data_IF_127518565587
#
_entry.id   IF_127518565587
#
_cell.length_a   1.000
_cell.length_b   1.000
_cell.length_c   1.000
_cell.angle_alpha   90.00
_cell.angle_beta   90.00
_cell.angle_gamma   90.00
#
_symmetry.space_group_name_H-M   'P 1'
#
loop_
_entity.id
_entity.type
_entity.pdbx_description
1 polymer ?
#
# COMPACT_ATOMS: atom_id res chain seq x y z
N UNK A 1 -25.38 5.29 12.18
CA UNK A 1 -24.96 4.70 10.28
C UNK A 1 -26.25 4.13 9.57
N UNK A 2 -26.65 4.26 8.73
CA UNK A 2 -27.98 3.62 7.84
C UNK A 2 -27.22 2.73 7.29
N UNK A 3 -27.96 1.29 7.47
CA UNK A 3 -27.52 0.33 6.92
C UNK A 3 -28.58 -0.10 5.41
N UNK A 4 -28.30 -0.70 5.30
CA UNK A 4 -28.67 -1.04 3.48
C UNK A 4 -28.31 -2.85 2.86
N UNK A 5 -29.87 -3.36 2.97
CA UNK A 5 -29.38 -5.08 2.27
C UNK A 5 -28.67 -5.22 1.44
N UNK A 6 -28.34 -4.12 0.62
CA UNK A 6 -27.49 -4.14 -0.99
C UNK A 6 -27.02 -2.91 -0.67
N UNK A 7 -25.97 -2.59 -1.88
CA UNK A 7 -25.44 -1.17 -2.73
C UNK A 7 -26.54 -0.30 -3.62
N UNK A 8 -27.22 -1.25 -4.30
CA UNK A 8 -28.27 -0.49 -4.86
C UNK A 8 -29.25 0.05 -4.35
N UNK A 9 -29.61 0.07 -3.14
CA UNK A 9 -30.35 0.62 -1.96
C UNK A 9 -29.93 1.87 -1.60
N UNK A 10 -28.22 2.12 -1.92
CA UNK A 10 -27.90 3.37 -1.40
C UNK A 10 -28.80 4.68 -2.22
N UNK A 11 -29.18 5.83 -1.21
CA UNK A 11 -29.47 7.11 -2.44
C UNK A 11 -28.11 8.02 -2.46
N UNK A 12 -27.33 7.69 -2.05
CA UNK A 12 -25.96 8.48 -1.75
C UNK A 12 -25.12 7.89 -2.89
N UNK A 13 -24.66 8.33 -3.92
CA UNK A 13 -23.29 8.18 -4.36
C UNK A 13 -22.24 7.76 -3.95
N UNK A 14 -22.15 6.42 -4.19
CA UNK A 14 -20.78 5.59 -3.86
C UNK A 14 -19.48 6.17 -4.53
N UNK A 15 -18.21 6.71 -4.21
CA UNK A 15 -17.11 6.21 -5.12
C UNK A 15 -16.06 5.27 -4.43
N UNK A 16 -16.30 4.94 -3.37
CA UNK A 16 -15.34 3.58 -3.37
C UNK A 16 -16.05 2.85 -2.15
N UNK A 17 -15.64 1.40 -2.25
CA UNK A 17 -16.49 0.85 -1.22
C UNK A 17 -15.43 -0.15 -0.49
N UNK A 18 -15.51 -0.60 0.74
CA UNK A 18 -14.30 -1.41 1.63
C UNK A 18 -15.12 -3.05 1.69
N UNK A 19 -14.53 -3.71 1.47
CA UNK A 19 -15.31 -5.05 1.51
C UNK A 19 -14.57 -5.41 2.36
N UNK A 20 -15.11 -5.94 3.46
CA UNK A 20 -15.03 -7.26 4.84
C UNK A 20 -15.53 -8.05 4.79
N UNK A 21 -15.71 -9.05 3.87
CA UNK A 21 -16.60 -10.14 3.65
C UNK A 21 -15.56 -11.02 3.07
N UNK A 22 -16.15 -12.53 3.10
CA UNK A 22 -14.51 -13.92 2.75
C UNK A 22 -15.67 -13.98 1.62
N UNK A 23 -14.78 -14.87 0.53
CA UNK A 23 -15.45 -15.61 -0.72
C UNK A 23 -16.34 -15.19 -1.96
N UNK A 24 -17.23 -16.08 -1.74
CA UNK A 24 -18.25 -15.90 -3.01
C UNK A 24 -18.67 -14.94 -3.20
N UNK A 25 -18.98 -13.67 -1.64
CA UNK A 25 -19.49 -12.95 -1.18
C UNK A 25 -18.25 -11.41 -1.58
N UNK A 26 -17.48 -11.48 -2.04
CA UNK A 26 -16.27 -10.61 -2.84
C UNK A 26 -17.26 -10.16 -4.02
N UNK A 27 -17.37 -11.37 -4.61
CA UNK A 27 -17.60 -11.15 -6.50
C UNK A 27 -18.77 -10.84 -6.52
N UNK A 28 -19.89 -11.20 -5.68
CA UNK A 28 -21.16 -10.47 -5.46
C UNK A 28 -21.29 -8.63 -5.09
N UNK A 29 -20.47 -8.51 -3.78
CA UNK A 29 -20.28 -7.30 -3.92
C UNK A 29 -19.38 -6.20 -4.81
N UNK A 30 -18.69 -7.07 -5.27
CA UNK A 30 -17.63 -6.30 -6.91
C UNK A 30 -18.80 -5.91 -8.07
N UNK A 31 -19.74 -6.76 -8.16
CA UNK A 31 -20.74 -6.62 -9.15
C UNK A 31 -21.63 -5.62 -9.05
N UNK A 32 -22.12 -5.75 -7.64
CA UNK A 32 -22.78 -4.40 -6.86
C UNK A 32 -22.55 -3.20 -7.24
N UNK A 33 -21.19 -3.34 -6.14
CA UNK A 33 -20.32 -1.87 -6.82
C UNK A 33 -20.12 -1.33 -8.09
N UNK A 34 -20.08 -2.34 -9.65
CA UNK A 34 -19.76 -1.69 -10.85
C UNK A 34 -21.11 -1.50 -10.82
N UNK A 35 -22.39 -2.11 -10.36
CA UNK A 35 -23.78 -1.95 -11.10
C UNK A 35 -24.37 -0.43 -10.90
N UNK A 36 -23.49 -0.03 -9.93
CA UNK A 36 -24.18 1.83 -9.37
C UNK A 36 -22.73 2.38 -9.73
N UNK A 37 -21.65 2.16 -10.12
CA UNK A 37 -20.83 2.96 -10.80
C UNK A 37 -19.27 3.13 -10.41
N UNK A 38 -19.50 2.84 -8.85
CA UNK A 38 -18.30 2.93 -8.18
C UNK A 38 -16.50 2.63 -8.82
N UNK A 39 -15.80 3.16 -8.71
CA UNK A 39 -15.02 3.85 -9.28
C UNK A 39 -13.97 2.77 -8.46
N UNK A 40 -13.49 2.79 -7.29
CA UNK A 40 -12.32 1.70 -6.64
C UNK A 40 -13.29 1.15 -5.29
N UNK A 41 -12.59 -0.17 -4.75
CA UNK A 41 -12.92 -1.00 -4.19
C UNK A 41 -11.41 -1.31 -3.28
N UNK A 42 -11.67 -1.17 -2.02
CA UNK A 42 -10.26 -2.20 -1.38
C UNK A 42 -10.85 -3.35 -0.62
N UNK A 43 -10.21 -4.22 -0.83
CA UNK A 43 -10.44 -5.22 -0.20
C UNK A 43 -9.84 -6.40 1.01
N UNK A 44 -10.46 -6.53 1.76
CA UNK A 44 -9.68 -6.06 3.42
C UNK A 44 -9.30 -8.12 3.84
N UNK A 45 -10.33 -8.87 3.01
CA UNK A 45 -9.87 -10.15 3.23
C UNK A 45 -8.51 -10.94 2.73
N UNK A 46 -8.37 -12.02 3.52
CA UNK A 46 -7.43 -12.49 2.58
C UNK A 46 -7.81 -14.23 2.10
N UNK A 47 -6.43 -15.17 1.50
CA UNK A 47 -7.29 -16.26 1.30
C UNK A 47 -7.45 -16.24 -0.33
N UNK A 48 -6.20 -15.25 -0.87
CA UNK A 48 -6.64 -15.60 -1.98
C UNK A 48 -4.77 -16.12 -2.85
N UNK A 49 -3.73 -15.36 -3.31
CA UNK A 49 -2.67 -16.03 -4.42
C UNK A 49 -1.65 -16.44 -2.94
N UNK A 50 -1.88 -15.74 -1.71
CA UNK A 50 -0.90 -16.25 -0.22
C UNK A 50 -1.34 -17.60 -0.29
N UNK A 51 -2.77 -18.03 -0.80
CA UNK A 51 -3.11 -19.68 0.35
C UNK A 51 -2.73 -20.95 -1.55
N UNK A 52 -2.48 -20.49 -2.42
CA UNK A 52 -1.65 -21.23 -3.15
C UNK A 52 -2.87 -20.98 -4.38
N UNK A 53 -2.51 -21.90 -5.58
CA UNK A 53 -3.49 -21.80 -6.48
C UNK A 53 -4.64 -21.56 -6.57
N UNK A 54 -5.91 -22.45 -5.68
CA UNK A 54 -7.11 -21.70 -5.72
C UNK A 54 -7.91 -20.10 -5.55
N UNK A 55 -7.00 -19.83 -5.02
CA UNK A 55 -6.64 -18.79 -3.97
C UNK A 55 -6.09 -17.74 -5.36
N UNK A 56 -5.20 -17.55 -5.57
CA UNK A 56 -4.59 -17.01 -7.16
C UNK A 56 -5.90 -17.29 -8.28
N UNK A 57 -6.43 -18.27 -7.98
CA UNK A 57 -7.40 -18.52 -9.18
C UNK A 57 -8.63 -17.31 -9.20
N UNK A 58 -9.19 -17.10 -8.09
CA UNK A 58 -10.17 -16.34 -7.25
C UNK A 58 -9.93 -14.81 -7.62
N UNK A 59 -8.18 -14.51 -7.41
CA UNK A 59 -7.80 -13.65 -7.36
C UNK A 59 -8.07 -12.83 -8.96
N UNK A 60 -7.49 -13.92 -9.83
CA UNK A 60 -7.84 -13.92 -10.97
C UNK A 60 -9.22 -13.66 -12.10
N UNK A 61 -10.03 -13.83 -11.22
CA UNK A 61 -11.33 -14.13 -11.11
C UNK A 61 -11.69 -12.47 -11.02
N UNK A 62 -11.41 -12.05 -9.79
CA UNK A 62 -11.78 -11.10 -9.00
C UNK A 62 -11.68 -9.76 -10.10
N UNK A 63 -10.01 -10.00 -10.79
CA UNK A 63 -9.44 -9.18 -10.95
C UNK A 63 -10.50 -8.75 -12.49
N UNK A 64 -10.72 -10.24 -13.04
CA UNK A 64 -11.07 -9.56 -14.49
C UNK A 64 -12.59 -9.24 -14.84
N UNK A 65 -13.35 -9.57 -13.32
CA UNK A 65 -14.78 -8.64 -13.47
C UNK A 65 -14.37 -7.18 -13.21
N UNK A 66 -13.93 -7.00 -12.27
CA UNK A 66 -13.26 -5.35 -11.98
C UNK A 66 -13.42 -4.66 -13.28
N UNK A 67 -12.14 -5.23 -13.70
CA UNK A 67 -11.41 -4.93 -15.36
C UNK A 67 -12.90 -4.59 -16.02
N UNK A 68 -13.61 -5.07 -16.54
CA UNK A 68 -14.59 -5.49 -17.52
C UNK A 68 -15.45 -4.50 -16.85
N UNK A 69 -15.94 -4.28 -15.69
CA UNK A 69 -16.57 -3.31 -14.75
C UNK A 69 -15.87 -2.02 -14.47
N UNK A 70 -14.56 -1.78 -15.06
CA UNK A 70 -13.89 -0.33 -14.95
C UNK A 70 -13.71 0.14 -13.44
N UNK A 71 -13.16 -1.32 -12.37
CA UNK A 71 -13.23 -1.00 -11.03
C UNK A 71 -11.94 -1.11 -10.80
N UNK A 72 -11.56 -0.07 -10.07
CA UNK A 72 -10.12 -0.47 -9.29
C UNK A 72 -9.95 -1.23 -8.02
N UNK A 73 -9.10 -1.83 -7.95
CA UNK A 73 -8.95 -2.84 -6.74
C UNK A 73 -7.72 -2.39 -5.93
N UNK A 74 -7.58 -2.10 -4.92
CA UNK A 74 -6.76 -2.39 -3.55
C UNK A 74 -6.41 -3.29 -2.81
N UNK A 75 -5.74 -4.12 -2.50
CA UNK A 75 -5.56 -5.21 -2.18
C UNK A 75 -5.53 -6.64 -3.20
N UNK A 76 -6.19 -7.51 -2.96
CA UNK A 76 -7.23 -8.26 -1.73
C UNK A 76 -5.66 -8.33 -0.49
N UNK A 77 -6.02 -8.67 0.53
CA UNK A 77 -5.81 -8.46 1.97
C UNK A 77 -4.89 -7.27 2.12
N UNK A 78 -5.62 -6.23 2.13
CA UNK A 78 -5.64 -4.71 2.30
C UNK A 78 -6.33 -4.09 3.49
N UNK A 79 -5.37 -3.55 4.52
CA UNK A 79 -6.05 -3.18 5.41
C UNK A 79 -6.69 -1.56 4.95
N UNK A 80 -6.40 -1.13 3.81
CA UNK A 80 -6.78 0.17 3.25
C UNK A 80 -5.85 1.29 3.29
N UNK A 81 -6.76 2.71 3.31
CA UNK A 81 -6.14 3.88 3.27
C UNK A 81 -6.09 4.18 4.69
N UNK A 82 -5.10 5.37 5.22
CA UNK A 82 -5.12 6.13 6.07
C UNK A 82 -4.83 7.55 5.45
N UNK A 83 -5.67 8.55 5.01
CA UNK A 83 -5.30 9.90 4.49
C UNK A 83 -5.41 10.74 5.44
N UNK A 84 -4.04 11.15 6.42
CA UNK A 84 -4.02 12.01 7.31
C UNK A 84 -4.37 13.40 6.70
N UNK A 85 -3.93 13.65 5.81
CA UNK A 85 -3.74 15.20 5.68
C UNK A 85 -5.31 15.59 5.12
N UNK A 86 -6.00 14.32 4.76
CA UNK A 86 -7.43 15.24 3.93
C UNK A 86 -8.73 14.79 5.21
N UNK A 87 -8.02 14.11 6.37
CA UNK A 87 -9.08 13.54 7.39
C UNK A 87 -9.58 12.13 6.81
N UNK A 88 -9.51 11.13 5.72
CA UNK A 88 -10.12 10.38 5.41
C UNK A 88 -9.57 9.00 4.95
N UNK A 89 -10.41 8.31 6.56
CA UNK A 89 -9.68 7.29 6.54
C UNK A 89 -10.96 5.63 6.11
N UNK A 90 -10.18 5.27 5.33
CA UNK A 90 -10.56 3.89 4.44
C UNK A 90 -9.85 2.50 5.15
N UNK A 91 -10.27 2.39 6.33
CA UNK A 91 -9.32 1.47 6.60
C UNK A 91 -9.32 1.00 7.88
N UNK A 92 -9.13 -0.10 8.41
CA UNK A 92 -9.64 -1.29 9.43
C UNK A 92 -8.17 -1.54 10.28
N UNK A 93 -7.96 -0.98 11.23
CA UNK A 93 -6.27 -0.80 11.70
C UNK A 93 -6.72 -0.05 13.38
N UNK A 94 -6.35 -0.99 14.49
CA UNK A 94 -6.40 -0.50 16.11
C UNK A 94 -5.90 0.45 16.45
N UNK A 95 -4.36 1.02 15.56
CA UNK A 95 -4.01 2.68 16.13
C UNK A 95 -4.86 3.49 15.42
N UNK A 96 -5.78 3.36 14.46
CA UNK A 96 -6.96 4.04 14.62
C UNK A 96 -7.73 4.89 15.77
N UNK A 97 -7.06 4.18 16.99
CA UNK A 97 -8.06 4.42 18.40
C UNK A 97 -7.03 5.44 18.73
N UNK A 98 -6.11 5.52 18.24
CA UNK A 98 -4.64 6.97 18.56
C UNK A 98 -5.63 8.49 18.82
N UNK A 99 -5.43 8.92 20.00
CA UNK A 99 -6.27 10.50 20.14
C UNK A 99 -5.94 11.29 19.14
N UNK A 100 -4.84 11.09 18.64
CA UNK A 100 -4.44 12.24 17.36
C UNK A 100 -3.49 11.66 16.21
N UNK A 101 -3.48 11.28 15.38
CA UNK A 101 -2.76 11.16 14.05
C UNK A 101 -1.96 12.25 13.51
N UNK A 102 -0.86 12.01 13.81
CA UNK A 102 -0.36 13.68 13.37
C UNK A 102 0.28 13.73 12.07
N UNK A 103 -0.05 14.97 11.31
CA UNK A 103 -0.13 15.32 9.75
C UNK A 103 1.20 15.84 9.73
N UNK A 104 1.97 15.04 8.33
CA UNK A 104 3.22 15.52 7.90
C UNK A 104 3.10 14.96 6.78
N UNK A 105 4.66 15.25 6.01
CA UNK A 105 5.12 15.04 4.86
C UNK A 105 5.44 13.46 4.61
N UNK A 106 4.89 12.43 5.31
CA UNK A 106 5.42 11.24 4.96
C UNK A 106 4.66 10.06 4.43
N UNK A 107 4.59 9.80 3.20
CA UNK A 107 3.50 9.15 2.53
C UNK A 107 3.95 7.53 2.40
N UNK A 108 3.16 6.79 2.77
CA UNK A 108 4.09 5.30 3.42
C UNK A 108 3.01 4.22 2.23
N UNK A 109 3.80 3.38 1.84
CA UNK A 109 3.18 2.10 0.78
C UNK A 109 3.71 0.86 1.66
N UNK A 110 2.62 -0.09 1.97
CA UNK A 110 3.05 -1.35 2.70
C UNK A 110 2.45 -2.20 1.90
N UNK A 111 3.07 -3.63 1.56
CA UNK A 111 2.86 -4.90 1.06
C UNK A 111 2.34 -5.87 2.50
N UNK A 112 2.24 -5.04 3.61
CA UNK A 112 1.82 -5.50 4.82
C UNK A 112 1.04 -4.84 6.10
N UNK A 113 0.22 -5.33 5.93
CA UNK A 113 -1.27 -4.07 6.52
C UNK A 113 -0.80 -4.09 8.22
N UNK A 114 -0.38 -5.17 8.94
CA UNK A 114 0.17 -4.86 10.24
C UNK A 114 1.15 -4.11 10.16
N UNK A 115 2.36 -3.72 9.14
CA UNK A 115 3.34 -2.94 9.70
C UNK A 115 2.90 -1.21 9.86
N UNK A 116 1.71 -0.99 8.98
CA UNK A 116 1.26 0.42 9.12
C UNK A 116 0.90 0.74 10.36
N UNK A 117 0.28 -0.06 11.66
CA UNK A 117 0.23 0.17 12.71
C UNK A 117 1.22 0.31 13.44
N UNK A 118 2.75 -0.60 13.38
CA UNK A 118 3.81 -0.25 14.10
C UNK A 118 4.06 1.32 13.23
N UNK A 119 4.15 1.68 12.47
CA UNK A 119 4.88 2.77 11.65
C UNK A 119 4.25 3.57 12.08
N UNK A 120 2.70 3.87 12.28
CA UNK A 120 1.87 5.04 12.98
C UNK A 120 2.21 5.22 14.37
N UNK A 121 2.53 3.57 15.42
CA UNK A 121 2.85 3.88 16.54
C UNK A 121 4.20 4.41 16.93
N UNK A 122 4.98 3.92 16.08
CA UNK A 122 6.10 4.35 15.94
C UNK A 122 6.43 5.83 16.13
N UNK A 123 5.43 6.46 14.72
CA UNK A 123 5.11 7.44 14.60
C UNK A 123 5.19 8.95 15.55
N UNK A 124 3.90 7.94 15.98
CA UNK A 124 3.06 8.90 16.99
C UNK A 124 4.45 9.27 18.49
N UNK A 125 5.04 8.10 18.74
CA UNK A 125 6.01 8.30 20.39
C UNK A 125 6.87 8.71 19.56
N UNK A 126 7.43 9.17 18.76
CA UNK A 126 8.59 10.25 17.76
C UNK A 126 8.05 11.51 17.44
N UNK A 127 6.39 11.65 17.73
CA UNK A 127 6.70 12.84 17.05
C UNK A 127 6.63 12.98 15.66
N UNK A 128 6.74 11.88 14.87
CA UNK A 128 6.86 11.93 13.45
C UNK A 128 5.21 12.22 13.07
N UNK A 129 5.25 12.85 11.49
CA UNK A 129 3.55 13.02 11.22
C UNK A 129 3.90 12.11 9.98
N UNK A 130 2.50 12.05 9.01
CA UNK A 130 2.29 11.39 8.32
C UNK A 130 1.70 11.98 7.19
N UNK A 131 1.06 11.87 6.29
CA UNK A 131 0.57 12.52 4.80
C UNK A 131 -0.46 11.35 4.88
N UNK A 132 -0.15 10.17 4.29
CA UNK A 132 -0.90 8.95 3.70
C UNK A 132 -0.42 7.39 4.05
N UNK A 133 -0.98 6.76 4.46
CA UNK A 133 -0.55 5.27 4.70
C UNK A 133 -1.38 4.18 3.97
N UNK A 134 -1.15 3.57 3.18
CA UNK A 134 -1.64 2.85 2.24
C UNK A 134 -1.10 1.58 2.12
N UNK A 135 -2.11 0.14 2.46
CA UNK A 135 -1.58 -1.18 2.02
C UNK A 135 -2.19 -1.58 0.82
N UNK A 136 -1.11 -2.30 0.56
CA UNK A 136 -1.44 -2.51 -1.06
C UNK A 136 -1.87 -3.84 -1.18
N UNK A 137 -1.56 -4.75 -0.03
CA UNK A 137 -1.91 -6.27 0.00
C UNK A 137 -0.96 -6.82 -1.04
N UNK A 138 -1.99 -7.90 -1.81
CA UNK A 138 -1.34 -9.19 -2.73
C UNK A 138 -0.86 -7.86 -3.69
N UNK A 139 -1.66 -6.52 -4.42
CA UNK A 139 -1.16 -5.92 -5.49
C UNK A 139 -2.01 -6.71 -7.09
N UNK A 140 -2.73 -7.27 -6.58
CA UNK A 140 -3.48 -7.45 -7.63
C UNK A 140 -3.76 -6.71 -8.85
N UNK A 141 -4.29 -5.52 -8.48
CA UNK A 141 -4.42 -4.52 -9.57
C UNK A 141 -3.47 -2.87 -9.38
N UNK A 142 -4.26 -2.51 -8.27
CA UNK A 142 -3.33 -1.25 -8.12
C UNK A 142 -2.03 -2.00 -7.06
N UNK A 143 -0.70 -1.27 -7.59
CA UNK A 143 0.73 -1.59 -7.64
C UNK A 143 1.39 -0.71 -6.82
N UNK A 144 2.57 -1.13 -6.14
CA UNK A 144 3.21 0.01 -5.17
C UNK A 144 3.64 1.24 -6.05
N UNK A 145 4.08 1.03 -7.32
CA UNK A 145 4.55 2.20 -8.11
C UNK A 145 3.81 2.77 -8.74
N UNK A 146 2.25 2.29 -8.89
CA UNK A 146 1.05 3.11 -9.51
C UNK A 146 0.81 4.16 -8.35
N UNK A 147 0.61 3.03 -6.77
CA UNK A 147 0.43 4.29 -5.79
C UNK A 147 1.34 5.09 -5.74
N UNK A 148 2.69 4.89 -5.76
CA UNK A 148 3.72 5.56 -5.31
C UNK A 148 3.82 6.87 -6.58
N UNK A 149 3.98 7.29 -7.58
CA UNK A 149 2.98 8.01 -9.07
C UNK A 149 2.28 8.87 -8.09
N UNK A 150 0.77 8.15 -7.88
CA UNK A 150 -0.28 9.34 -7.34
C UNK A 150 0.64 10.28 -6.08
N UNK A 151 1.60 9.44 -4.97
CA UNK A 151 2.17 9.89 -3.74
C UNK A 151 3.31 11.08 -4.44
N UNK A 152 3.77 10.89 -5.48
CA UNK A 152 4.66 11.54 -5.89
C UNK A 152 3.77 13.21 -6.52
N UNK A 153 2.88 13.09 -7.23
CA UNK A 153 1.88 14.10 -7.29
C UNK A 153 0.54 14.59 -6.02
N UNK A 154 1.45 14.25 -4.76
CA UNK A 154 0.44 15.04 -3.40
C UNK A 154 1.44 15.78 -3.06
N UNK A 155 1.11 16.87 -2.80
CA UNK A 155 1.63 18.15 -2.57
C UNK A 155 1.66 18.66 -0.97
N UNK A 156 1.23 17.22 -0.34
CA UNK A 156 1.68 16.87 1.29
C UNK A 156 2.27 16.16 1.10
N UNK A 157 2.89 15.14 0.28
CA UNK A 157 3.70 14.03 0.75
C UNK A 157 5.44 14.32 0.09
N UNK A 158 6.36 14.71 0.70
CA UNK A 158 8.14 15.10 0.90
C UNK A 158 8.99 13.91 0.72
N UNK A 159 7.94 12.81 1.16
CA UNK A 159 8.93 11.68 1.14
C UNK A 159 8.53 10.77 1.24
N UNK A 160 8.83 9.75 0.15
CA UNK A 160 7.85 7.98 0.45
C UNK A 160 8.44 7.12 0.76
N UNK A 161 7.43 6.44 1.49
CA UNK A 161 8.45 4.99 2.63
C UNK A 161 7.30 4.13 1.45
N UNK A 162 8.51 3.05 1.57
CA UNK A 162 7.85 1.63 0.36
C UNK A 162 8.52 0.45 1.84
N UNK A 163 7.30 -0.21 2.29
CA UNK A 163 7.63 -1.38 3.16
C UNK A 163 7.47 -2.71 2.31
N UNK A 164 8.64 -3.49 1.36
CA UNK A 164 8.19 -4.75 0.81
C UNK A 164 8.63 -5.38 1.22
N UNK A 165 8.14 -6.66 0.59
CA UNK A 165 8.21 -8.33 0.53
C UNK A 165 8.69 -9.01 -0.23
N UNK A 166 7.94 -8.23 -1.67
CA UNK A 166 8.35 -8.89 -2.90
C UNK A 166 8.41 -7.67 -3.71
N UNK A 167 9.50 -8.11 -4.67
CA UNK A 167 9.56 -6.64 -6.03
C UNK A 167 8.57 -7.41 -6.80
N UNK A 168 7.45 -6.20 -6.99
CA UNK A 168 6.50 -6.90 -7.74
C UNK A 168 6.42 -4.93 -9.29
N UNK A 169 6.18 -5.74 -10.67
CA UNK A 169 6.04 -4.70 -11.66
C UNK A 169 7.33 -3.38 -10.91
N UNK A 170 8.67 -4.17 -11.39
CA UNK A 170 9.85 -3.23 -10.97
C UNK A 170 9.50 -2.48 -11.88
N UNK A 171 9.27 -2.40 -13.35
CA UNK A 171 9.40 -0.95 -14.27
C UNK A 171 8.16 0.67 -13.36
N UNK A 172 7.04 -0.19 -13.50
CA UNK A 172 6.71 1.13 -12.69
C UNK A 172 6.86 1.87 -10.97
N UNK A 173 7.39 0.60 -10.41
CA UNK A 173 8.66 1.18 -9.51
C UNK A 173 9.48 1.78 -9.75
N UNK A 174 10.34 1.59 -10.72
CA UNK A 174 11.43 2.57 -11.40
C UNK A 174 11.10 3.80 -11.80
N UNK A 175 10.02 3.41 -13.08
CA UNK A 175 9.23 5.25 -13.41
C UNK A 175 8.77 5.84 -12.21
N UNK A 176 8.17 5.63 -11.36
CA UNK A 176 8.28 6.25 -9.70
C UNK A 176 9.12 6.89 -9.01
N UNK A 177 10.07 6.00 -8.96
CA UNK A 177 11.64 6.53 -8.90
C UNK A 177 11.81 7.97 -9.15
N UNK A 178 12.07 7.59 -10.80
CA UNK A 178 12.28 8.76 -11.53
C UNK A 178 11.66 9.98 -11.79
N UNK A 179 10.07 9.93 -11.12
CA UNK A 179 9.25 10.94 -11.27
C UNK A 179 9.50 11.64 -9.92
N UNK A 180 9.83 10.75 -8.88
CA UNK A 180 10.05 11.19 -7.27
C UNK A 180 11.14 11.84 -7.32
N UNK A 181 12.35 11.71 -7.64
CA UNK A 181 13.96 12.47 -8.03
C UNK A 181 13.47 13.63 -9.04
N UNK A 182 12.81 13.76 -9.86
CA UNK A 182 12.68 14.61 -10.95
C UNK A 182 11.54 15.87 -10.03
N UNK A 183 10.57 15.24 -9.13
CA UNK A 183 9.82 16.22 -8.65
C UNK A 183 10.70 16.67 -6.60
N UNK A 184 11.91 16.36 -6.46
CA UNK A 184 12.52 16.51 -5.26
C UNK A 184 12.40 15.52 -3.98
N UNK A 185 11.19 14.34 -4.54
CA UNK A 185 10.82 13.99 -3.15
C UNK A 185 11.92 12.92 -3.29
N UNK A 186 12.48 12.54 -2.21
CA UNK A 186 13.07 11.02 -1.72
C UNK A 186 12.00 9.62 -1.27
N UNK A 187 13.15 8.51 -1.97
CA UNK A 187 12.15 7.40 -1.70
C UNK A 187 13.30 6.33 -1.16
N UNK A 188 12.64 6.04 0.30
CA UNK A 188 13.31 5.01 1.32
C UNK A 188 12.72 3.69 1.52
N UNK A 189 13.07 2.42 1.17
CA UNK A 189 12.68 1.30 1.36
C UNK A 189 13.48 0.35 2.44
N UNK A 190 12.46 -0.37 3.07
CA UNK A 190 12.66 -1.50 4.13
C UNK A 190 12.09 -2.85 2.94
N UNK A 191 13.14 -3.96 2.88
CA UNK A 191 12.80 -5.16 2.47
C UNK A 191 12.68 -6.01 3.62
N UNK A 192 11.09 -6.96 3.59
CA UNK A 192 11.83 -8.41 4.66
C UNK A 192 12.21 -9.15 4.01
N UNK A 193 12.93 -10.07 4.74
CA UNK A 193 13.30 -11.58 4.32
C UNK A 193 14.90 -11.61 3.60
N UNK A 194 15.57 -10.06 4.68
CA UNK A 194 17.31 -10.60 3.79
C UNK A 194 18.14 -11.35 4.78
N UNK A 195 16.96 -12.19 6.29
CA UNK A 195 18.01 -13.56 6.31
C UNK A 195 17.10 -14.93 5.84
N UNK A 196 17.63 -15.70 6.50
CA UNK A 196 17.13 -17.05 5.72
C UNK A 196 16.00 -17.59 6.51
N UNK A 197 15.85 -17.17 7.53
CA UNK A 197 14.72 -17.03 8.66
C UNK A 197 13.84 -15.73 8.40
N UNK A 198 13.90 -14.77 8.12
CA UNK A 198 13.18 -13.47 7.23
C UNK A 198 12.48 -14.12 6.15
N UNK A 199 13.37 -14.99 4.87
CA UNK A 199 12.86 -15.63 3.81
C UNK A 199 11.85 -16.31 4.25
N UNK A 200 11.95 -17.33 4.54
CA UNK A 200 11.06 -18.43 5.28
C UNK A 200 9.77 -18.13 5.80
N UNK A 201 9.67 -16.40 6.67
CA UNK A 201 8.47 -15.83 6.77
C UNK A 201 7.84 -14.93 5.76
N UNK A 202 8.76 -14.54 5.06
CA UNK A 202 8.29 -13.65 3.29
C UNK A 202 7.36 -14.92 2.49
N UNK A 203 7.95 -15.95 2.34
CA UNK A 203 7.71 -16.71 1.68
C UNK A 203 6.24 -17.64 2.30
N UNK A 204 5.68 -17.69 3.61
CA UNK A 204 4.75 -18.36 4.05
C UNK A 204 3.39 -17.03 4.27
N UNK A 205 3.61 -16.07 4.16
CA UNK A 205 2.79 -14.53 4.47
C UNK A 205 2.56 -14.50 3.01
N UNK A 206 3.61 -14.75 2.17
CA UNK A 206 2.90 -14.06 0.64
C UNK A 206 2.83 -14.83 -0.54
N UNK A 207 3.09 -16.49 -0.14
CA UNK A 207 3.29 -17.13 -1.24
C UNK A 207 4.12 -16.97 -2.40
N UNK A 208 5.12 -15.72 -2.08
CA UNK A 208 5.99 -15.48 -3.28
C UNK A 208 7.45 -16.29 -3.36
N UNK A 209 7.88 -16.36 -4.01
CA UNK A 209 9.73 -16.69 -3.82
C UNK A 209 10.41 -15.34 -3.82
N UNK A 210 10.63 -15.16 -2.59
CA UNK A 210 11.67 -13.88 -2.29
C UNK A 210 12.58 -13.98 -3.68
N UNK A 211 13.00 -13.22 -4.07
CA UNK A 211 14.03 -12.54 -5.24
C UNK A 211 14.74 -12.01 -4.88
N UNK A 212 16.31 -13.06 -5.75
CA UNK A 212 17.89 -12.81 -4.53
C UNK A 212 17.79 -11.19 -4.13
N UNK A 213 18.60 -11.12 -2.68
CA UNK A 213 18.37 -9.57 -2.06
C UNK A 213 19.51 -9.24 -2.77
N UNK A 214 20.61 -9.30 -3.26
CA UNK A 214 21.68 -9.17 -4.12
C UNK A 214 20.89 -8.10 -5.52
N UNK A 215 20.24 -9.07 -6.53
CA UNK A 215 19.18 -8.58 -7.47
C UNK A 215 18.25 -6.92 -6.98
N UNK A 216 17.51 -7.45 -5.55
CA UNK A 216 16.50 -6.57 -5.49
C UNK A 216 17.87 -5.06 -4.93
N UNK A 217 19.28 -5.24 -4.23
CA UNK A 217 20.11 -4.04 -3.85
C UNK A 217 20.15 -3.32 -4.87
N UNK A 218 20.66 -4.69 -6.12
CA UNK A 218 20.94 -3.38 -7.64
C UNK A 218 20.11 -2.26 -8.06
N UNK A 219 18.88 -3.28 -8.03
CA UNK A 219 17.38 -2.57 -8.41
C UNK A 219 17.05 -1.25 -8.22
N UNK A 220 16.94 -1.53 -6.50
CA UNK A 220 17.34 -0.38 -5.49
C UNK A 220 17.86 0.76 -5.51
N UNK A 221 19.69 0.30 -5.77
CA UNK A 221 20.99 1.37 -5.61
C UNK A 221 20.76 2.42 -7.47
N UNK A 222 20.37 1.19 -8.62
CA UNK A 222 20.44 1.90 -9.76
C UNK A 222 18.95 2.78 -9.95
N UNK A 223 18.00 2.85 -9.19
CA UNK A 223 17.00 3.60 -9.00
C UNK A 223 17.13 4.72 -8.27
N UNK A 224 18.45 5.24 -7.55
CA UNK A 224 18.52 6.37 -6.74
C UNK A 224 17.63 5.78 -5.30
N UNK A 225 16.89 4.71 -5.42
CA UNK A 225 16.24 4.54 -3.91
C UNK A 225 16.97 4.24 -3.20
N UNK A 226 16.46 4.99 -1.15
CA UNK A 226 17.39 4.44 -0.04
C UNK A 226 16.91 3.45 0.18
N UNK A 227 18.16 2.49 0.46
CA UNK A 227 17.79 1.18 1.25
C UNK A 227 18.18 1.26 2.85
N UNK A 228 17.02 1.04 3.70
CA UNK A 228 17.58 0.90 5.24
C UNK A 228 17.27 -1.08 5.29
N UNK A 229 18.29 -0.99 6.44
CA UNK A 229 18.02 -2.19 6.99
C UNK A 229 17.33 -2.51 8.67
N UNK A 230 16.62 -1.36 8.99
CA UNK A 230 16.40 -1.67 10.45
C UNK A 230 14.66 -1.21 10.28
N UNK A 231 13.75 -1.03 10.56
CA UNK A 231 12.63 -0.85 10.86
C UNK A 231 12.22 0.21 10.95
N UNK A 232 12.89 0.77 12.06
CA UNK A 232 13.07 1.70 12.70
C UNK A 232 13.59 3.42 12.33
N UNK A 233 14.82 2.44 11.39
CA UNK A 233 15.68 4.39 10.30
C UNK A 233 14.25 3.89 9.28
N UNK A 234 13.29 3.21 8.81
CA UNK A 234 12.52 3.57 7.71
C UNK A 234 11.91 5.09 7.97
N UNK A 235 11.39 5.58 9.53
CA UNK A 235 10.50 6.69 9.70
C UNK A 235 11.68 7.70 9.99
N UNK A 236 12.80 7.49 10.55
CA UNK A 236 14.04 8.25 10.89
C UNK A 236 14.42 9.01 10.14
N UNK A 237 15.28 8.20 8.95
CA UNK A 237 15.62 8.48 8.25
C UNK A 237 15.18 9.57 6.92
N UNK A 238 13.75 9.80 6.96
CA UNK A 238 13.27 10.83 6.28
C UNK A 238 13.54 12.31 6.55
N UNK A 239 14.25 12.59 7.75
CA UNK A 239 14.14 13.93 8.65
C UNK A 239 16.05 13.95 7.69
N UNK A 240 15.99 13.41 7.64
CA UNK A 240 17.92 13.50 6.89
C UNK A 240 17.48 14.58 5.70
N UNK A 241 16.57 14.42 4.46
CA UNK A 241 15.92 14.56 3.35
C UNK A 241 14.98 16.08 3.72
N UNK A 242 14.53 16.49 4.82
CA UNK A 242 14.04 17.28 4.98
C UNK A 242 14.73 19.01 4.61
N UNK A 243 15.98 19.03 4.39
CA UNK A 243 16.71 20.34 4.34
C UNK A 243 17.49 20.03 2.77
N UNK A 244 16.86 19.90 2.02
CA UNK A 244 17.65 19.30 1.13
C UNK A 244 18.80 20.39 0.51
N UNK A 245 20.08 20.54 0.47
CA UNK A 245 20.86 21.16 -0.25
C UNK A 245 21.17 20.20 -1.59
N UNK A 246 20.83 20.30 -2.57
CA UNK A 246 20.87 19.25 -3.71
C UNK A 246 22.80 19.68 -3.45
N UNK A 247 23.57 18.49 -3.39
CA UNK A 247 24.68 18.71 -3.77
C UNK A 247 25.12 18.67 -5.32
N UNK A 248 25.55 19.91 -5.54
CA UNK A 248 26.59 20.41 -6.74
C UNK A 248 27.86 19.35 -6.48
N UNK A 249 27.78 18.29 -7.32
CA UNK A 249 29.14 17.48 -7.52
C UNK A 249 29.88 18.62 -8.80
#
# INVERSE_FOLDING_TARGET
LKSYSNLKKSEEKVDHIFIAVDGDKIIASINDAISIGVKCATILSGGFSETGLEGANLENKILDIAQKGNLRILGPNSIGIINISDSVILSANAMLELPKLKKGGLGVISQSGSLIGALLAHGSSRGIGFSKLISVGNETDLSVGEIGKMLVDDVNTDTIILFLETLRNSNEIAEMARLAYSSGKAVITYKLGKSDLGKELAKSHTGAIAGSDEAFNAFIKFNGITRVHMFETLIEVPNLFKNKVIAKG
#
